data_IF_151872513901
#
_entry.id   IF_151872513901
#
_cell.length_a   1.000
_cell.length_b   1.000
_cell.length_c   1.000
_cell.angle_alpha   90.00
_cell.angle_beta   90.00
_cell.angle_gamma   90.00
#
_symmetry.space_group_name_H-M   'P 1'
#
loop_
_entity.id
_entity.type
_entity.pdbx_description
1 polymer ?
#
# COMPACT_ATOMS: atom_id res chain seq x y z
N UNK A 1 0.71 -5.79 -2.02
CA UNK A 1 1.10 -7.46 -1.78
C UNK A 1 1.16 -7.59 -3.68
N UNK A 2 0.43 -7.18 -4.42
CA UNK A 2 0.86 -7.24 -5.79
C UNK A 2 2.82 -7.44 -6.31
N UNK A 3 3.41 -5.65 -5.42
CA UNK A 3 4.30 -5.18 -5.91
C UNK A 3 5.32 -7.00 -4.96
N UNK A 4 4.93 -7.08 -3.72
CA UNK A 4 5.95 -8.44 -3.30
C UNK A 4 6.19 -9.61 -3.79
N UNK A 5 4.95 -9.73 -5.21
CA UNK A 5 4.68 -10.97 -5.96
C UNK A 5 5.55 -10.50 -7.12
N UNK A 6 5.65 -9.33 -7.77
CA UNK A 6 6.54 -8.71 -8.61
C UNK A 6 7.91 -9.06 -8.34
N UNK A 7 8.38 -8.50 -7.18
CA UNK A 7 9.82 -8.70 -6.09
C UNK A 7 10.61 -9.89 -6.65
N UNK A 8 9.60 -11.07 -6.25
CA UNK A 8 9.93 -12.55 -6.25
C UNK A 8 10.14 -13.53 -7.20
N UNK A 9 9.02 -13.04 -8.32
CA UNK A 9 9.06 -13.22 -9.75
C UNK A 9 9.89 -13.02 -10.65
N UNK A 10 9.86 -11.74 -10.47
CA UNK A 10 10.33 -10.91 -11.72
C UNK A 10 11.73 -10.04 -11.45
N UNK A 11 12.26 -9.78 -10.09
CA UNK A 11 13.37 -9.52 -9.74
C UNK A 11 13.15 -7.83 -10.07
N UNK A 12 12.05 -7.34 -10.04
CA UNK A 12 12.00 -5.69 -10.09
C UNK A 12 11.60 -5.13 -8.86
N UNK A 13 13.17 -4.39 -8.49
CA UNK A 13 13.19 -3.83 -7.29
C UNK A 13 12.67 -1.90 -7.19
N UNK A 14 12.17 -2.19 -8.17
CA UNK A 14 11.90 -0.52 -8.07
C UNK A 14 10.47 -0.52 -7.18
N UNK A 15 10.43 0.46 -6.34
CA UNK A 15 9.42 0.46 -5.12
C UNK A 15 7.92 1.26 -5.52
N UNK A 16 8.28 1.99 -6.61
CA UNK A 16 7.15 2.71 -6.96
C UNK A 16 6.55 2.29 -8.66
N UNK A 17 7.47 1.37 -9.62
CA UNK A 17 6.45 0.96 -10.74
C UNK A 17 4.92 0.36 -10.23
N UNK A 18 4.00 0.90 -10.65
CA UNK A 18 2.79 0.67 -11.00
C UNK A 18 2.79 0.72 -12.37
N UNK A 19 3.59 0.26 -12.77
CA UNK A 19 3.60 -0.58 -14.37
C UNK A 19 2.99 -1.42 -15.29
N UNK A 20 2.88 -2.01 -16.55
CA UNK A 20 2.16 -2.82 -17.16
C UNK A 20 1.90 -3.79 -16.03
N UNK A 21 3.13 -4.76 -15.87
CA UNK A 21 2.74 -5.83 -14.76
C UNK A 21 2.38 -6.19 -13.92
N UNK A 22 2.15 -4.53 -13.12
CA UNK A 22 1.17 -4.35 -11.63
C UNK A 22 0.16 -4.26 -12.13
N UNK A 23 -0.61 -3.47 -13.23
CA UNK A 23 -1.46 -3.24 -13.69
C UNK A 23 -2.57 -4.24 -14.15
N UNK A 24 -1.51 -5.21 -14.87
CA UNK A 24 -2.28 -6.93 -15.39
C UNK A 24 -2.77 -7.60 -14.32
N UNK A 25 -1.87 -7.49 -13.33
CA UNK A 25 -2.18 -8.15 -11.77
C UNK A 25 -3.48 -7.68 -10.75
N UNK A 26 -3.39 -6.29 -10.93
CA UNK A 26 -4.32 -5.29 -10.46
C UNK A 26 -5.95 -5.64 -10.61
N UNK A 27 -5.96 -5.21 -12.00
CA UNK A 27 -6.69 -6.26 -13.31
C UNK A 27 -7.44 -7.23 -13.09
N UNK A 28 -6.86 -8.47 -12.51
CA UNK A 28 -7.03 -9.95 -12.96
C UNK A 28 -7.53 -9.94 -11.38
N UNK A 29 -6.92 -9.49 -10.16
CA UNK A 29 -7.55 -10.04 -9.09
C UNK A 29 -8.99 -8.77 -8.97
N UNK A 30 -8.97 -7.34 -9.38
CA UNK A 30 -10.50 -7.07 -9.20
C UNK A 30 -11.15 -7.57 -9.88
N UNK A 31 -11.32 -8.30 -11.42
CA UNK A 31 -12.10 -8.97 -11.96
C UNK A 31 -12.67 -10.11 -10.75
N UNK A 32 -11.43 -11.22 -10.63
CA UNK A 32 -11.74 -12.20 -9.73
C UNK A 32 -12.06 -12.46 -8.40
N UNK A 33 -11.89 -11.44 -7.71
CA UNK A 33 -12.05 -11.24 -6.29
C UNK A 33 -13.42 -9.84 -6.33
N UNK A 34 -13.44 -9.61 -7.12
CA UNK A 34 -14.50 -8.62 -6.91
C UNK A 34 -14.18 -7.07 -6.36
N UNK A 35 -13.07 -6.95 -6.64
CA UNK A 35 -11.92 -6.07 -5.54
C UNK A 35 -11.53 -4.46 -6.05
N UNK A 36 -11.60 -3.28 -5.36
CA UNK A 36 -11.23 -1.92 -6.18
C UNK A 36 -9.86 -1.89 -5.75
N UNK A 37 -8.96 -2.45 -6.20
CA UNK A 37 -7.60 -2.54 -6.23
C UNK A 37 -7.08 -1.25 -7.18
N UNK A 38 -6.28 -0.21 -6.41
CA UNK A 38 -5.95 1.19 -7.54
C UNK A 38 -4.18 1.40 -7.19
N UNK A 39 -3.75 1.59 -8.43
CA UNK A 39 -2.20 2.26 -8.69
C UNK A 39 -1.85 3.53 -6.71
N UNK A 40 -3.27 4.10 -7.20
CA UNK A 40 -3.17 4.77 -6.01
C UNK A 40 -3.22 4.53 -5.13
N UNK A 41 -2.08 4.94 -3.63
CA UNK A 41 -2.42 4.49 -2.51
C UNK A 41 -3.99 4.84 -1.60
N UNK A 42 -5.00 4.84 -1.23
CA UNK A 42 -6.19 5.19 -0.17
C UNK A 42 -6.02 5.05 1.13
N UNK A 43 -4.64 5.67 1.49
CA UNK A 43 -4.89 5.02 3.58
C UNK A 43 -5.45 5.68 4.16
N UNK A 44 -6.89 6.20 3.78
CA UNK A 44 -7.61 6.94 4.86
C UNK A 44 -8.14 6.22 6.28
N UNK A 45 -8.72 5.48 5.80
CA UNK A 45 -9.05 4.13 6.67
C UNK A 45 -8.02 3.17 7.37
N UNK A 46 -7.28 3.31 7.14
CA UNK A 46 -5.89 2.86 7.57
C UNK A 46 -5.26 3.80 8.66
N UNK A 47 -4.78 5.00 8.29
CA UNK A 47 -4.25 5.84 8.89
C UNK A 47 -5.11 6.50 10.16
N UNK A 48 -6.79 6.62 10.02
CA UNK A 48 -7.50 6.96 10.59
C UNK A 48 -7.48 6.09 11.97
N UNK A 49 -7.59 4.31 11.40
CA UNK A 49 -7.47 3.54 12.54
C UNK A 49 -5.87 3.37 13.40
N UNK A 50 -5.43 3.58 12.77
CA UNK A 50 -3.89 4.10 13.60
C UNK A 50 -3.78 5.30 14.14
N UNK A 51 -4.91 6.41 14.32
CA UNK A 51 -4.71 7.61 15.14
C UNK A 51 -5.22 7.25 16.31
N UNK A 52 -5.01 6.59 17.38
CA UNK A 52 -5.55 6.02 18.80
C UNK A 52 -5.50 7.26 19.67
N UNK A 53 -4.82 7.99 19.28
CA UNK A 53 -4.61 9.36 20.92
C UNK A 53 -5.47 10.22 20.48
N UNK A 54 -6.61 10.49 21.25
CA UNK A 54 -7.32 11.41 21.04
C UNK A 54 -7.72 13.04 22.03
N UNK A 55 -7.59 14.06 21.45
CA UNK A 55 -7.67 15.42 22.11
C UNK A 55 -8.64 16.14 21.71
N UNK A 56 -9.49 16.64 22.65
CA UNK A 56 -10.59 17.62 22.28
C UNK A 56 -10.18 18.76 23.19
N UNK A 57 -10.69 19.97 22.69
CA UNK A 57 -9.79 21.60 22.86
C UNK A 57 -11.12 21.55 23.50
N UNK A 58 -11.10 22.58 24.61
CA UNK A 58 -12.45 22.93 25.84
C UNK A 58 -13.04 24.24 25.24
N UNK A 59 -12.41 24.85 24.54
CA UNK A 59 -12.83 26.57 23.75
C UNK A 59 -14.09 26.33 22.67
N UNK A 60 -14.06 27.64 22.26
CA UNK A 60 -14.78 27.68 21.47
C UNK A 60 -14.60 26.82 20.23
N UNK A 61 -13.57 26.31 19.61
CA UNK A 61 -13.21 25.74 18.28
C UNK A 61 -14.20 24.33 18.15
N UNK A 62 -14.79 23.94 19.26
CA UNK A 62 -15.50 22.55 19.70
C UNK A 62 -16.68 22.94 17.93
N UNK A 63 -17.33 24.26 18.30
CA UNK A 63 -18.31 24.27 17.43
C UNK A 63 -17.49 25.06 15.93
N UNK A 64 -16.70 25.03 15.76
CA UNK A 64 -16.17 25.65 14.49
C UNK A 64 -15.11 24.29 13.46
N UNK A 65 -15.56 24.47 12.13
CA UNK A 65 -15.09 23.63 11.05
C UNK A 65 -13.95 24.01 11.02
N UNK A 66 -12.86 22.78 10.24
CA UNK A 66 -13.96 21.32 9.95
C UNK A 66 -13.66 20.64 11.28
N UNK A 67 -12.83 20.88 12.56
CA UNK A 67 -12.17 20.08 12.77
C UNK A 67 -12.69 19.73 14.25
N UNK A 68 -13.83 20.94 14.18
CA UNK A 68 -14.25 20.63 16.05
C UNK A 68 -13.70 20.53 17.41
N UNK A 69 -12.52 21.19 17.20
CA UNK A 69 -11.63 20.96 18.35
C UNK A 69 -11.34 19.60 18.73
N UNK A 70 -11.36 18.35 17.71
CA UNK A 70 -10.99 17.17 17.71
C UNK A 70 -9.48 17.42 17.04
N UNK A 71 -8.51 16.93 18.00
CA UNK A 71 -7.05 16.13 17.43
C UNK A 71 -6.98 15.00 17.52
N UNK A 72 -6.55 14.16 16.68
CA UNK A 72 -6.06 13.13 16.42
C UNK A 72 -4.51 12.10 15.90
N UNK A 73 -3.89 11.68 16.74
CA UNK A 73 -2.54 11.37 16.65
C UNK A 73 -2.51 9.93 17.15
N UNK A 74 -1.38 9.41 16.01
CA UNK A 74 -0.93 7.88 16.43
C UNK A 74 0.02 7.86 17.56
N UNK A 75 0.37 9.01 17.73
CA UNK A 75 1.77 8.72 19.27
C UNK A 75 0.82 9.45 20.23
N UNK A 76 1.44 8.85 21.86
CA UNK A 76 0.24 10.06 22.36
C UNK A 76 1.15 11.60 22.96
N UNK A 77 1.33 12.48 22.06
CA UNK A 77 1.84 14.02 21.98
C UNK A 77 0.37 14.66 21.92
N UNK A 78 0.29 15.24 23.41
CA UNK A 78 -0.29 16.70 23.71
C UNK A 78 -0.28 17.52 22.44
N UNK A 79 -1.06 18.10 21.84
CA UNK A 79 -1.32 19.17 21.41
C UNK A 79 -0.35 20.51 22.26
N UNK A 80 0.48 20.93 21.07
CA UNK A 80 1.76 22.18 22.15
C UNK A 80 2.02 22.93 21.23
N UNK A 81 3.01 23.77 22.16
CA UNK A 81 3.54 25.26 21.02
C UNK A 81 4.26 24.65 20.07
N UNK A 82 4.87 23.39 20.11
CA UNK A 82 5.85 23.00 19.17
C UNK A 82 4.92 22.67 17.37
N UNK A 83 3.66 22.86 17.52
CA UNK A 83 2.63 22.06 16.51
C UNK A 83 2.51 24.07 15.91
N UNK A 84 2.81 23.28 14.47
CA UNK A 84 2.39 24.69 13.82
C UNK A 84 1.92 25.92 13.52
N UNK A 85 0.53 25.27 14.08
CA UNK A 85 -1.30 26.06 13.96
C UNK A 85 -1.30 26.28 15.66
N UNK A 86 -0.35 26.27 16.25
CA UNK A 86 -0.61 26.19 17.90
C UNK A 86 -0.80 27.38 18.17
N UNK A 87 -0.09 28.42 17.80
CA UNK A 87 0.48 29.96 18.41
C UNK A 87 -0.96 30.28 17.77
N UNK A 88 -1.87 30.09 16.47
CA UNK A 88 -2.87 30.62 16.12
C UNK A 88 -4.22 30.12 16.88
N UNK A 89 -4.12 28.62 17.00
CA UNK A 89 -5.42 28.15 17.87
C UNK A 89 -5.18 29.35 19.76
N UNK A 90 -4.39 29.24 20.22
CA UNK A 90 -4.12 30.21 21.33
C UNK A 90 -4.49 31.23 20.92
N UNK A 91 -4.46 32.15 19.93
CA UNK A 91 -5.19 33.70 19.80
C UNK A 91 -6.63 33.57 19.38
N UNK A 92 -7.00 32.28 18.46
CA UNK A 92 -8.57 32.13 18.44
C UNK A 92 -9.47 31.83 19.05
N UNK A 93 -8.57 30.68 20.05
CA UNK A 93 -9.67 29.80 21.00
C UNK A 93 -9.01 29.93 22.82
N UNK A 94 -8.00 29.90 22.58
CA UNK A 94 -6.96 30.02 23.83
C UNK A 94 -7.78 28.85 24.34
N UNK A 95 -8.12 27.76 24.46
CA UNK A 95 -8.66 26.66 24.59
C UNK A 95 -7.63 25.74 25.51
N UNK A 96 -7.85 24.63 25.66
CA UNK A 96 -7.15 23.76 26.40
C UNK A 96 -7.40 22.05 25.88
N UNK A 97 -6.41 21.08 25.52
CA UNK A 97 -6.63 20.09 25.07
C UNK A 97 -6.82 18.80 26.03
N UNK A 98 -8.33 18.64 25.80
CA UNK A 98 -8.09 17.27 27.25
C UNK A 98 -7.90 16.08 26.49
N UNK A 99 -7.60 15.04 27.10
CA UNK A 99 -7.60 13.29 26.27
C UNK A 99 -8.61 12.30 26.83
N UNK A 100 -9.22 12.28 25.04
CA UNK A 100 -10.80 11.67 25.41
C UNK A 100 -10.48 10.12 25.04
N UNK A 101 -9.83 9.95 24.87
CA UNK A 101 -8.84 8.26 23.99
C UNK A 101 -7.78 8.16 24.26
N UNK A 102 -8.36 6.56 24.58
CA UNK A 102 -6.33 5.84 24.45
C UNK A 102 -6.45 4.57 24.35
N UNK A 103 -5.75 3.83 23.55
CA UNK A 103 -5.62 2.36 23.64
C UNK A 103 -5.67 2.22 24.74
N UNK A 104 -6.54 0.83 25.20
CA UNK A 104 -6.58 -0.10 26.55
C UNK A 104 -5.37 -0.43 26.99
N UNK A 105 -4.54 -0.74 25.97
CA UNK A 105 -3.04 -1.43 26.52
C UNK A 105 -2.14 -0.56 26.89
N UNK A 106 -2.36 0.82 26.28
CA UNK A 106 -0.94 1.74 26.28
C UNK A 106 -0.11 1.76 27.94
N UNK A 107 -0.76 1.50 28.95
CA UNK A 107 -0.27 2.06 30.30
C UNK A 107 0.43 0.26 30.49
N UNK A 108 -0.16 -0.42 29.91
CA UNK A 108 0.63 -1.74 30.50
C UNK A 108 2.01 -2.15 29.72
N UNK A 109 2.20 -1.34 28.50
CA UNK A 109 3.54 -1.50 27.53
C UNK A 109 4.23 -0.60 27.75
N UNK A 110 4.15 0.13 29.15
CA UNK A 110 5.52 1.08 29.53
C UNK A 110 6.32 0.15 30.56
N UNK A 111 5.78 -0.55 31.09
CA UNK A 111 6.22 -2.00 31.87
C UNK A 111 7.07 -2.62 31.52
N UNK A 112 6.82 -3.56 30.47
CA UNK A 112 7.36 -4.21 29.33
C UNK A 112 8.86 -3.64 29.00
N UNK A 113 8.80 -2.58 28.47
CA UNK A 113 10.21 -1.98 27.84
C UNK A 113 10.91 -1.52 28.24
N UNK A 114 10.94 -1.50 30.09
CA UNK A 114 12.22 -1.12 30.67
C UNK A 114 13.14 -2.40 30.96
N UNK A 115 12.61 -3.47 30.94
CA UNK A 115 13.16 -4.82 31.15
C UNK A 115 13.88 -5.47 29.93
N UNK A 116 13.58 -5.14 28.47
CA UNK A 116 14.21 -5.44 27.50
C UNK A 116 15.26 -4.79 26.40
N UNK A 117 15.66 -4.43 26.93
CA UNK A 117 16.93 -3.79 26.37
C UNK A 117 17.86 -4.56 25.37
N UNK A 118 17.68 -5.46 24.92
CA UNK A 118 18.66 -5.97 24.22
C UNK A 118 18.52 -5.62 22.41
N UNK A 119 19.96 -4.92 22.21
CA UNK A 119 19.63 -4.40 20.76
C UNK A 119 19.64 -5.69 19.58
N UNK A 120 19.07 -5.59 18.78
CA UNK A 120 19.24 -6.40 17.40
C UNK A 120 20.16 -5.99 16.39
N UNK A 121 21.50 -6.95 16.16
CA UNK A 121 22.55 -6.73 15.51
C UNK A 121 22.55 -7.87 13.75
N UNK A 122 22.65 -6.46 13.09
CA UNK A 122 23.05 -6.52 11.63
C UNK A 122 21.09 -7.23 10.52
N UNK A 123 21.11 -6.41 9.84
CA UNK A 123 20.37 -6.35 8.86
C UNK A 123 20.60 -7.57 7.76
N UNK A 124 19.49 -8.69 8.25
CA UNK A 124 19.93 -10.13 7.35
C UNK A 124 18.75 -9.44 5.89
N UNK A 125 19.15 -10.03 4.87
CA UNK A 125 18.09 -10.08 3.59
C UNK A 125 17.05 -10.64 3.97
N UNK A 126 15.71 -10.76 3.52
CA UNK A 126 14.64 -11.41 4.33
C UNK A 126 14.71 -12.29 3.31
N UNK A 127 15.12 -12.93 2.19
CA UNK A 127 15.70 -13.89 1.48
C UNK A 127 16.45 -15.00 1.65
N UNK A 128 16.92 -14.56 3.08
CA UNK A 128 17.28 -15.61 4.35
C UNK A 128 16.16 -16.48 4.87
N UNK A 129 15.12 -16.50 4.67
CA UNK A 129 13.76 -17.26 5.69
C UNK A 129 13.21 -17.88 5.00
N UNK A 130 13.71 -18.18 3.45
CA UNK A 130 13.21 -19.35 2.51
C UNK A 130 13.97 -20.23 1.90
N UNK A 131 13.59 -21.42 2.71
CA UNK A 131 14.09 -22.32 1.87
C UNK A 131 14.41 -22.80 0.38
N UNK A 132 15.52 -22.55 0.41
CA UNK A 132 16.05 -23.23 -1.33
C UNK A 132 15.80 -24.33 -1.38
N UNK A 133 14.44 -24.63 -2.19
CA UNK A 133 13.94 -26.46 -2.45
C UNK A 133 13.55 -25.33 -4.22
N UNK A 134 14.47 -26.57 -4.83
CA UNK A 134 14.50 -26.62 -6.59
C UNK A 134 15.33 -25.42 -7.17
N UNK A 135 16.97 -26.12 -6.86
CA UNK A 135 17.62 -25.98 -7.68
C UNK A 135 17.93 -26.82 -9.00
N UNK A 136 17.12 -27.42 -9.40
CA UNK A 136 16.99 -28.39 -10.34
C UNK A 136 16.14 -28.47 -12.00
N UNK A 137 15.38 -27.45 -11.56
CA UNK A 137 14.05 -27.37 -12.71
C UNK A 137 15.29 -26.23 -13.95
N UNK A 138 16.27 -25.18 -13.07
CA UNK A 138 17.00 -24.26 -14.36
C UNK A 138 17.86 -24.90 -15.01
N UNK A 139 18.33 -26.15 -15.22
CA UNK A 139 18.86 -26.55 -16.18
C UNK A 139 18.68 -27.28 -17.53
N UNK A 140 17.28 -26.93 -17.55
CA UNK A 140 16.37 -27.44 -19.35
C UNK A 140 16.43 -26.41 -19.47
N UNK A 141 16.10 -25.17 -19.84
CA UNK A 141 15.97 -23.95 -20.75
C UNK A 141 16.81 -22.73 -21.38
N UNK A 142 18.39 -23.85 -21.06
CA UNK A 142 19.64 -23.48 -22.07
C UNK A 142 19.46 -23.98 -23.42
N UNK A 143 18.72 -23.80 -24.56
CA UNK A 143 18.92 -24.34 -25.97
C UNK A 143 17.63 -23.82 -26.64
N UNK A 144 17.82 -22.41 -26.49
CA UNK A 144 16.50 -21.38 -27.49
C UNK A 144 17.91 -20.55 -28.37
N UNK A 145 17.97 -20.63 -30.21
CA UNK A 145 18.94 -19.52 -30.45
C UNK A 145 18.33 -17.94 -30.33
N UNK A 146 19.43 -17.31 -30.56
CA UNK A 146 19.96 -15.74 -30.18
C UNK A 146 18.59 -15.61 -31.10
N UNK A 147 17.39 -14.64 -31.32
CA UNK A 147 16.37 -13.87 -31.73
C UNK A 147 16.91 -13.23 -33.00
N UNK A 148 18.31 -13.02 -33.84
CA UNK A 148 18.53 -12.58 -34.71
C UNK A 148 18.95 -13.21 -36.14
N UNK A 149 18.18 -14.03 -36.43
CA UNK A 149 18.43 -14.95 -37.09
C UNK A 149 16.81 -15.45 -38.01
N UNK A 150 15.74 -15.03 -37.59
CA UNK A 150 14.32 -15.24 -38.31
C UNK A 150 13.83 -14.10 -38.94
N UNK A 151 14.52 -13.23 -40.32
CA UNK A 151 14.36 -12.97 -41.44
C UNK A 151 14.89 -13.49 -42.70
N UNK A 152 14.28 -14.50 -43.12
CA UNK A 152 13.41 -15.49 -44.70
C UNK A 152 12.83 -16.26 -44.29
N UNK A 153 12.06 -16.31 -45.11
CA UNK A 153 10.79 -17.29 -45.14
C UNK A 153 9.75 -17.08 -44.48
N UNK A 154 8.55 -17.21 -44.47
CA UNK A 154 7.72 -17.34 -44.95
C UNK A 154 6.65 -16.67 -45.91
N UNK A 155 6.36 -16.94 -47.01
CA UNK A 155 5.64 -16.45 -47.79
C UNK A 155 3.81 -16.85 -47.54
N UNK A 156 2.97 -15.95 -47.88
CA UNK A 156 1.95 -16.01 -48.56
C UNK A 156 1.04 -17.50 -48.45
N UNK A 157 -0.38 -17.11 -47.37
CA UNK A 157 -1.32 -17.80 -47.54
C UNK A 157 -2.16 -17.09 -46.10
N UNK A 158 -3.41 -15.97 -46.70
CA UNK A 158 -4.10 -15.43 -45.79
C UNK A 158 -5.62 -16.09 -46.32
N UNK A 159 -5.83 -16.78 -45.03
CA UNK A 159 -7.31 -17.52 -45.23
C UNK A 159 -7.60 -16.61 -44.05
N UNK A 160 -8.72 -15.70 -44.54
CA UNK A 160 -9.95 -14.84 -43.40
C UNK A 160 -11.01 -15.39 -43.78
N UNK A 161 -11.23 -16.24 -42.73
CA UNK A 161 -13.09 -16.25 -42.55
C UNK A 161 -13.69 -15.52 -41.58
N UNK A 162 -13.92 -14.31 -42.37
CA UNK A 162 -14.93 -13.49 -41.89
C UNK A 162 -16.79 -14.21 -41.70
N UNK A 163 -16.63 -13.93 -40.60
CA UNK A 163 -18.53 -14.38 -40.16
C UNK A 163 -19.11 -12.90 -40.08
N UNK A 164 -19.82 -12.85 -40.84
CA UNK A 164 -21.00 -11.67 -41.24
C UNK A 164 -22.08 -12.39 -40.66
N UNK A 165 -22.61 -11.44 -40.00
CA UNK A 165 -23.72 -11.83 -39.03
C UNK A 165 -24.78 -10.54 -39.65
N UNK A 166 -25.95 -11.15 -40.55
CA UNK A 166 -26.94 -10.37 -41.15
C UNK A 166 -27.55 -9.86 -39.88
N UNK A 167 -27.93 -8.96 -39.61
CA UNK A 167 -28.86 -7.88 -38.71
C UNK A 167 -29.52 -7.23 -39.17
N UNK A 168 -30.64 -7.86 -40.10
CA UNK A 168 -32.16 -7.27 -40.32
C UNK A 168 -33.27 -8.16 -40.78
N UNK A 169 -34.40 -8.27 -40.00
CA UNK A 169 -35.03 -7.01 -39.99
C UNK A 169 -36.25 -7.18 -39.07
N UNK A 170 -36.82 -6.01 -38.89
CA UNK A 170 -38.03 -6.07 -37.65
C UNK A 170 -39.35 -6.60 -38.66
N UNK A 171 -40.42 -7.11 -37.72
CA UNK A 171 -41.52 -7.59 -37.55
C UNK A 171 -42.43 -7.79 -36.37
#
# INVERSE_FOLDING_TARGET
MIHAFLFLSRGVRDHDDHGPAFQGHMNRINSIANTKITVFHTFHREVEAYRLHWWQCDGNCRTKKPYFGLVKRSINRPPSKRDTWWAEHQRSCGGSFIKIKEPVDYKKKKIRKATSAKKPTKSSDITSYFPNKDKDVAKNLINTPSVDDITQGISLQADRKIVVIDLTDKG
#
